data_IF_139311486531
#
_entry.id   IF_139311486531
#
_cell.length_a   1.000
_cell.length_b   1.000
_cell.length_c   1.000
_cell.angle_alpha   90.00
_cell.angle_beta   90.00
_cell.angle_gamma   90.00
#
_symmetry.space_group_name_H-M   'P 1'
#
loop_
_entity.id
_entity.type
_entity.pdbx_description
1 polymer ?
#
# COMPACT_ATOMS: atom_id res chain seq x y z
N UNK A 1 10.92 5.81 -12.83
CA UNK A 1 10.35 6.33 -14.50
C UNK A 1 9.61 7.47 -13.50
N UNK A 2 10.08 8.64 -14.22
CA UNK A 2 9.47 9.97 -13.54
C UNK A 2 8.02 10.26 -13.53
N UNK A 3 7.10 10.80 -12.50
CA UNK A 3 5.73 10.54 -12.94
C UNK A 3 5.47 12.27 -12.99
N UNK A 4 6.82 12.89 -12.77
CA UNK A 4 7.00 14.62 -13.03
C UNK A 4 6.32 14.75 -14.09
N UNK A 5 5.69 14.62 -14.50
CA UNK A 5 4.13 15.14 -15.61
C UNK A 5 3.54 14.62 -15.59
N UNK A 6 2.85 14.09 -14.72
CA UNK A 6 1.69 13.31 -14.91
C UNK A 6 0.73 13.99 -13.77
N UNK A 7 -0.22 14.36 -14.92
CA UNK A 7 -1.55 15.70 -14.17
C UNK A 7 -2.36 14.57 -13.18
N UNK A 8 -1.92 14.28 -12.04
CA UNK A 8 -2.54 12.76 -11.52
C UNK A 8 -2.60 12.88 -9.98
N UNK A 9 -3.37 13.07 -9.13
CA UNK A 9 -3.64 12.74 -7.40
C UNK A 9 -4.43 11.71 -7.46
N UNK A 10 -3.28 10.84 -6.74
CA UNK A 10 -3.63 8.89 -6.00
C UNK A 10 -4.11 9.34 -4.66
N UNK A 11 -5.79 8.38 -4.56
CA UNK A 11 -6.05 8.26 -3.46
C UNK A 11 -6.51 6.83 -2.62
N UNK A 12 -6.90 6.79 -2.17
CA UNK A 12 -7.56 5.27 -1.82
C UNK A 12 -9.02 6.21 -0.67
N UNK A 13 -10.36 4.61 -1.33
CA UNK A 13 -11.16 4.63 -0.04
C UNK A 13 -10.44 3.71 0.94
N UNK A 14 -10.46 4.18 2.33
CA UNK A 14 -10.20 3.68 3.57
C UNK A 14 -11.31 2.99 4.12
N UNK A 15 -11.14 1.19 4.74
CA UNK A 15 -12.56 0.83 5.26
C UNK A 15 -12.00 0.29 5.94
N UNK A 16 -12.39 0.30 7.43
CA UNK A 16 -12.06 -0.37 8.90
C UNK A 16 -13.37 -1.11 9.13
N UNK A 17 -12.68 -2.45 9.64
CA UNK A 17 -14.23 -3.72 9.59
C UNK A 17 -14.03 -4.10 10.66
N UNK A 18 -15.42 -4.01 11.33
CA UNK A 18 -15.35 -4.23 12.20
C UNK A 18 -15.29 -5.73 12.45
N UNK A 19 -14.45 -5.69 13.47
CA UNK A 19 -13.66 -7.35 14.29
C UNK A 19 -12.72 -7.87 13.17
N UNK A 20 -12.37 -6.87 11.90
CA UNK A 20 -11.69 -7.49 11.06
C UNK A 20 -12.24 -8.23 10.15
N UNK A 21 -13.83 -8.79 10.32
CA UNK A 21 -14.18 -9.50 9.27
C UNK A 21 -14.56 -9.11 8.08
N UNK A 22 -13.91 -10.13 6.62
CA UNK A 22 -13.33 -10.10 5.69
C UNK A 22 -15.31 -9.38 4.68
N UNK A 23 -14.84 -8.80 3.58
CA UNK A 23 -15.96 -7.88 2.83
C UNK A 23 -16.39 -9.53 2.09
N UNK A 24 -18.34 -9.36 2.42
CA UNK A 24 -18.11 -10.59 1.49
C UNK A 24 -18.73 -10.98 0.05
N UNK A 25 -17.89 -9.58 -0.70
CA UNK A 25 -17.39 -9.22 -2.23
C UNK A 25 -15.85 -8.71 -2.26
N UNK A 26 -15.53 -9.76 -3.22
CA UNK A 26 -14.12 -8.88 -3.90
C UNK A 26 -14.31 -7.51 -3.95
N UNK A 27 -15.32 -7.12 -5.04
CA UNK A 27 -15.74 -6.05 -5.68
C UNK A 27 -17.49 -5.79 -5.48
N UNK A 28 -17.29 -4.23 -5.89
CA UNK A 28 -18.54 -3.84 -6.36
C UNK A 28 -19.32 -4.68 -7.44
N UNK A 29 -20.06 -4.70 -7.82
CA UNK A 29 -20.86 -4.88 -9.47
C UNK A 29 -20.49 -3.74 -10.06
N UNK A 30 -21.07 -3.78 -11.55
CA UNK A 30 -20.77 -2.31 -12.00
C UNK A 30 -21.46 -1.77 -12.31
N UNK A 31 -23.05 -1.57 -11.46
CA UNK A 31 -23.97 -0.42 -11.01
C UNK A 31 -23.42 0.33 -9.91
N UNK A 32 -23.37 -0.96 -9.20
CA UNK A 32 -22.35 -0.66 -7.80
C UNK A 32 -21.16 0.46 -7.71
N UNK A 33 -20.07 0.20 -8.81
CA UNK A 33 -19.08 0.82 -8.90
C UNK A 33 -19.57 1.72 -9.44
N UNK A 34 -20.53 2.40 -10.82
CA UNK A 34 -20.67 3.42 -10.69
C UNK A 34 -21.54 4.50 -9.54
N UNK A 35 -22.21 4.04 -9.25
CA UNK A 35 -22.72 4.61 -8.12
C UNK A 35 -21.91 5.27 -6.71
N UNK A 36 -21.09 3.98 -6.48
CA UNK A 36 -20.10 4.41 -5.48
C UNK A 36 -18.95 5.58 -5.80
N UNK A 37 -18.59 6.05 -7.43
CA UNK A 37 -17.83 6.56 -8.04
C UNK A 37 -18.16 7.84 -8.17
N UNK A 38 -19.97 7.91 -8.21
CA UNK A 38 -20.38 9.68 -8.22
C UNK A 38 -20.35 9.92 -6.58
N UNK A 39 -20.59 9.34 -5.87
CA UNK A 39 -20.74 9.69 -3.90
C UNK A 39 -19.52 10.30 -3.66
N UNK A 40 -18.32 9.30 -4.04
CA UNK A 40 -17.12 9.81 -4.16
C UNK A 40 -16.86 10.91 -4.64
N UNK A 41 -17.12 11.02 -5.83
CA UNK A 41 -16.58 12.50 -6.64
C UNK A 41 -17.45 13.82 -6.16
N UNK A 42 -19.05 13.26 -5.69
CA UNK A 42 -19.16 14.21 -4.84
C UNK A 42 -18.67 14.98 -3.66
N UNK A 43 -18.38 13.62 -2.60
CA UNK A 43 -17.88 13.90 -1.42
C UNK A 43 -16.92 14.57 -1.64
N UNK A 44 -15.63 14.41 -2.24
CA UNK A 44 -14.38 15.21 -2.89
C UNK A 44 -14.44 16.35 -3.52
N UNK A 45 -15.85 16.70 -4.09
CA UNK A 45 -15.57 17.93 -4.59
C UNK A 45 -16.22 18.62 -3.46
N UNK A 46 -17.14 18.34 -2.61
CA UNK A 46 -17.83 19.30 -1.70
C UNK A 46 -16.63 19.41 -0.41
N UNK A 47 -15.25 18.57 -0.46
CA UNK A 47 -14.13 19.42 0.01
C UNK A 47 -13.51 20.19 -0.80
N UNK A 48 -12.95 19.67 -1.90
CA UNK A 48 -12.18 20.75 -2.52
C UNK A 48 -13.31 20.64 -4.06
N UNK A 49 -13.76 22.22 -4.72
CA UNK A 49 -14.95 22.14 -6.34
C UNK A 49 -14.12 21.74 -7.17
N UNK A 50 -12.52 22.12 -7.38
CA UNK A 50 -11.80 21.61 -8.34
C UNK A 50 -11.54 20.68 -9.02
N UNK A 51 -12.46 19.57 -7.72
CA UNK A 51 -12.76 18.03 -7.96
C UNK A 51 -13.76 17.36 -9.28
N UNK A 52 -14.74 18.66 -9.38
CA UNK A 52 -15.49 18.77 -10.42
C UNK A 52 -14.66 18.43 -11.78
N UNK A 53 -14.13 19.34 -11.99
CA UNK A 53 -13.36 19.33 -13.29
C UNK A 53 -12.16 18.26 -13.66
N UNK A 54 -11.93 17.61 -12.28
CA UNK A 54 -11.16 16.23 -13.10
C UNK A 54 -11.63 14.97 -13.31
N UNK A 55 -11.12 14.37 -14.13
CA UNK A 55 -11.42 12.97 -14.69
C UNK A 55 -11.23 12.12 -13.30
N UNK A 56 -11.95 11.47 -13.01
CA UNK A 56 -12.06 10.15 -11.38
C UNK A 56 -12.33 8.76 -12.00
N UNK A 57 -11.50 7.78 -11.86
CA UNK A 57 -11.68 6.42 -11.34
C UNK A 57 -11.46 6.17 -10.35
N UNK A 58 -12.06 5.01 -10.16
CA UNK A 58 -12.69 4.40 -8.97
C UNK A 58 -11.89 2.56 -9.35
N UNK A 59 -11.05 1.53 -8.86
CA UNK A 59 -11.08 0.61 -8.35
C UNK A 59 -11.80 0.21 -7.08
N UNK A 60 -13.52 -0.16 -7.88
CA UNK A 60 -14.22 -0.50 -6.92
C UNK A 60 -14.00 -2.05 -6.25
N UNK A 61 -13.21 -2.39 -5.96
CA UNK A 61 -12.62 -3.57 -5.24
C UNK A 61 -11.50 -3.44 -4.33
N UNK A 62 -11.56 -4.64 -3.19
CA UNK A 62 -11.16 -4.11 -2.16
C UNK A 62 -9.77 -4.54 -2.00
N UNK A 63 -8.28 -3.70 -1.56
CA UNK A 63 -7.15 -4.80 -1.65
C UNK A 63 -6.36 -4.15 0.20
N UNK A 64 -5.40 -4.81 0.32
CA UNK A 64 -4.58 -4.91 1.44
C UNK A 64 -3.72 -3.30 1.21
N UNK A 65 -3.23 -2.91 2.34
CA UNK A 65 -2.66 -1.67 1.87
C UNK A 65 -1.43 -1.89 1.60
N UNK A 66 -0.87 -3.09 1.90
CA UNK A 66 0.33 -3.44 1.22
C UNK A 66 0.52 -2.94 -0.37
N UNK A 67 -0.84 -3.72 -0.93
CA UNK A 67 -0.89 -3.93 -2.51
C UNK A 67 -0.94 -2.89 -3.05
N UNK A 68 -1.57 -1.69 -2.21
CA UNK A 68 -1.80 -0.24 -2.82
C UNK A 68 -0.71 0.71 -2.56
N UNK A 69 0.39 -0.31 -2.08
CA UNK A 69 1.67 0.16 -1.51
C UNK A 69 2.60 -0.62 -2.24
N UNK A 70 2.76 -0.81 -3.18
CA UNK A 70 3.91 -1.57 -4.10
C UNK A 70 4.61 -0.87 -4.75
N UNK A 71 5.40 -0.88 -4.99
CA UNK A 71 6.66 0.74 -5.71
C UNK A 71 6.06 0.44 -7.39
N UNK A 72 5.89 1.98 -7.68
CA UNK A 72 5.31 1.99 -8.71
C UNK A 72 4.18 2.14 -8.80
N UNK A 73 3.16 2.00 -7.71
CA UNK A 73 1.66 2.48 -7.41
C UNK A 73 0.76 1.48 -8.37
N UNK A 74 1.49 0.19 -8.60
CA UNK A 74 0.41 -0.39 -9.44
C UNK A 74 -0.79 -0.14 -10.06
N UNK A 75 -1.45 -0.02 -8.69
CA UNK A 75 -3.10 -0.21 -8.54
C UNK A 75 -3.29 1.15 -8.76
N UNK A 76 -3.08 2.32 -8.62
CA UNK A 76 -3.26 3.82 -9.74
C UNK A 76 -3.21 3.43 -10.89
N UNK A 77 -1.56 3.40 -11.14
CA UNK A 77 -1.27 3.29 -12.58
C UNK A 77 -2.55 2.54 -13.42
N UNK A 78 -2.79 1.74 -12.65
CA UNK A 78 -3.81 0.67 -13.55
C UNK A 78 -5.29 1.73 -13.84
N UNK A 79 -5.77 1.94 -12.80
CA UNK A 79 -6.70 3.16 -12.75
C UNK A 79 -6.77 4.34 -13.81
N UNK A 80 -5.69 4.50 -13.62
CA UNK A 80 -5.59 5.35 -14.82
C UNK A 80 -5.73 4.86 -16.24
N UNK A 81 -4.66 3.75 -16.46
CA UNK A 81 -4.73 3.03 -18.19
C UNK A 81 -6.38 2.91 -18.60
N UNK A 82 -6.89 2.38 -17.52
CA UNK A 82 -8.39 2.02 -17.60
C UNK A 82 -9.19 2.87 -17.80
N UNK A 83 -9.42 4.32 -17.34
CA UNK A 83 -9.83 5.47 -17.24
C UNK A 83 -9.38 5.97 -18.50
N UNK A 84 -7.93 6.41 -19.27
CA UNK A 84 -7.75 6.34 -20.61
C UNK A 84 -8.29 5.72 -22.21
N UNK A 85 -8.71 4.48 -21.18
CA UNK A 85 -9.24 3.72 -22.41
C UNK A 85 -11.33 3.58 -22.09
N UNK A 86 -11.52 4.23 -21.08
CA UNK A 86 -12.86 4.42 -21.05
C UNK A 86 -13.23 5.77 -22.15
N UNK A 87 -14.93 5.50 -22.64
CA UNK A 87 -15.47 6.12 -23.30
C UNK A 87 -15.58 7.50 -23.11
N UNK A 88 -16.02 8.39 -23.57
CA UNK A 88 -16.94 9.76 -23.56
C UNK A 88 -15.52 10.94 -22.93
N UNK A 89 -14.60 10.97 -23.69
CA UNK A 89 -13.34 11.82 -23.27
C UNK A 89 -13.21 13.32 -24.30
N UNK A 90 -14.55 13.22 -24.64
CA UNK A 90 -14.98 14.78 -25.80
C UNK A 90 -16.15 15.45 -24.76
N UNK A 91 -16.51 14.66 -23.62
CA UNK A 91 -18.01 15.14 -23.03
C UNK A 91 -18.07 15.98 -21.50
N UNK A 92 -16.38 16.16 -21.43
CA UNK A 92 -15.85 16.77 -20.29
C UNK A 92 -15.43 15.78 -19.00
N UNK A 93 -15.12 16.16 -18.46
CA UNK A 93 -14.85 15.64 -16.62
C UNK A 93 -15.70 14.05 -16.65
N UNK A 94 -15.07 13.05 -16.50
CA UNK A 94 -15.55 11.55 -16.45
C UNK A 94 -15.72 11.01 -15.17
N UNK A 95 -16.02 10.46 -14.88
CA UNK A 95 -16.26 9.37 -13.36
C UNK A 95 -16.68 8.16 -13.72
N UNK A 96 -15.82 7.43 -13.68
CA UNK A 96 -15.73 5.68 -14.01
C UNK A 96 -15.36 5.24 -13.20
N UNK A 97 -16.03 4.03 -12.65
CA UNK A 97 -16.65 3.05 -11.48
C UNK A 97 -16.06 1.64 -12.28
N UNK A 98 -14.47 1.12 -11.87
CA UNK A 98 -14.21 -0.75 -12.46
C UNK A 98 -14.26 -1.31 -11.33
N UNK A 99 -15.53 -2.33 -11.57
CA UNK A 99 -16.04 -3.58 -10.64
C UNK A 99 -16.01 -4.76 -11.70
N UNK A 100 -16.85 -5.24 -10.74
CA UNK A 100 -16.92 -7.04 -11.43
C UNK A 100 -17.90 -6.87 -12.74
N UNK A 101 -17.55 -7.76 -13.32
CA UNK A 101 -18.39 -7.97 -14.86
C UNK A 101 -19.95 -8.54 -14.19
N UNK A 102 -20.43 -8.59 -15.58
CA UNK A 102 -21.96 -8.91 -15.47
C UNK A 102 -21.97 -9.82 -15.13
N UNK A 103 -20.98 -10.94 -14.74
CA UNK A 103 -21.24 -12.37 -14.47
C UNK A 103 -20.55 -12.40 -12.61
N UNK A 104 -20.30 -11.45 -12.30
CA UNK A 104 -19.48 -10.70 -10.93
C UNK A 104 -18.34 -11.52 -10.79
N UNK A 105 -17.39 -11.70 -11.96
CA UNK A 105 -15.91 -12.15 -12.30
C UNK A 105 -15.94 -10.81 -11.85
N UNK A 106 -14.67 -10.58 -11.00
CA UNK A 106 -13.73 -9.55 -10.63
C UNK A 106 -12.22 -9.86 -11.80
N UNK A 107 -12.33 -8.92 -12.66
CA UNK A 107 -11.38 -8.91 -13.54
C UNK A 107 -10.05 -8.60 -13.11
N UNK A 108 -9.12 -9.50 -14.20
CA UNK A 108 -7.28 -8.84 -13.57
C UNK A 108 -7.35 -7.27 -13.85
N UNK A 109 -6.83 -6.81 -13.47
CA UNK A 109 -6.32 -6.50 -11.75
C UNK A 109 -6.46 -6.60 -10.76
N UNK A 110 -8.37 -6.08 -11.16
CA UNK A 110 -9.20 -6.03 -9.66
C UNK A 110 -9.14 -6.92 -8.83
N UNK A 111 -8.64 -8.32 -9.06
CA UNK A 111 -8.20 -9.41 -7.72
C UNK A 111 -7.27 -8.82 -6.98
N UNK A 112 -7.51 -8.76 -5.60
CA UNK A 112 -6.76 -8.78 -4.85
C UNK A 112 -5.98 -10.16 -4.40
N UNK A 113 -4.52 -10.27 -3.91
CA UNK A 113 -3.78 -11.16 -4.03
C UNK A 113 -4.07 -11.99 -2.68
N UNK A 114 -4.46 -13.21 -3.13
CA UNK A 114 -5.09 -13.73 -1.72
C UNK A 114 -4.72 -14.34 -0.49
N UNK A 115 -3.08 -13.94 -0.67
CA UNK A 115 -2.62 -13.90 0.58
C UNK A 115 -2.27 -12.60 1.46
N UNK A 116 -3.10 -11.67 0.73
CA UNK A 116 -3.36 -10.49 1.64
C UNK A 116 -4.96 -10.25 1.43
N UNK A 117 -5.72 -11.31 1.19
CA UNK A 117 -7.11 -11.15 1.77
C UNK A 117 -7.64 -10.59 2.84
N UNK A 118 -6.79 -10.91 3.93
CA UNK A 118 -7.35 -10.40 5.72
C UNK A 118 -7.71 -9.28 6.41
N UNK A 119 -7.38 -9.00 7.34
CA UNK A 119 -7.11 -7.48 7.67
C UNK A 119 -8.02 -6.61 8.14
N UNK A 120 -8.11 -6.15 8.94
CA UNK A 120 -9.17 -5.15 9.61
C UNK A 120 -9.18 -3.50 8.84
N UNK A 121 -8.35 -3.49 7.69
CA UNK A 121 -8.04 -2.30 6.97
C UNK A 121 -8.03 -2.59 5.37
N UNK A 122 -9.15 -2.44 4.85
CA UNK A 122 -9.31 -2.73 3.37
C UNK A 122 -9.29 -1.29 2.82
N UNK A 123 -8.77 -1.12 1.30
CA UNK A 123 -8.63 0.25 0.80
C UNK A 123 -8.99 0.05 -0.86
N UNK A 124 -9.98 0.74 -1.92
CA UNK A 124 -10.35 0.32 -2.76
C UNK A 124 -9.52 2.29 -3.63
N UNK A 125 -8.64 2.33 -4.39
CA UNK A 125 -7.54 2.87 -4.93
C UNK A 125 -8.59 3.93 -5.80
N UNK A 126 -8.33 5.33 -5.79
CA UNK A 126 -8.70 6.06 -6.87
C UNK A 126 -7.77 6.78 -7.66
N UNK A 127 -8.26 7.28 -8.60
CA UNK A 127 -7.35 8.63 -9.48
C UNK A 127 -7.99 9.95 -9.66
N UNK A 128 -7.24 11.01 -9.08
CA UNK A 128 -8.30 12.41 -10.22
C UNK A 128 -6.85 12.41 -11.05
N UNK A 129 -7.43 12.94 -12.90
CA UNK A 129 -6.74 13.37 -13.48
C UNK A 129 -7.57 14.26 -14.46
N UNK A 130 -6.08 15.33 -15.07
CA UNK A 130 -6.32 16.12 -15.87
C UNK A 130 -5.65 17.44 -15.09
N UNK A 131 -5.66 18.51 -15.91
CA UNK A 131 -4.61 19.74 -15.54
C UNK A 131 -5.18 20.34 -14.41
N UNK A 132 -6.87 20.53 -13.98
CA UNK A 132 -7.47 20.71 -12.80
C UNK A 132 -7.00 20.08 -11.34
N UNK A 133 -6.67 18.34 -11.98
CA UNK A 133 -5.99 17.48 -10.52
C UNK A 133 -4.64 18.21 -9.76
N UNK A 134 -4.01 18.70 -10.52
CA UNK A 134 -2.79 18.90 -9.90
C UNK A 134 -2.97 20.45 -8.05
N UNK A 135 -3.72 20.73 -9.14
CA UNK A 135 -4.34 21.77 -7.38
C UNK A 135 -5.58 21.37 -7.02
N UNK A 136 -6.28 20.87 -7.22
CA UNK A 136 -7.40 20.01 -6.41
C UNK A 136 -6.70 19.09 -6.00
N UNK A 137 -5.62 18.67 -6.03
CA UNK A 137 -4.92 17.33 -5.46
C UNK A 137 -4.18 17.85 -4.09
N UNK A 138 -3.49 18.99 -4.61
CA UNK A 138 -2.93 19.77 -3.30
C UNK A 138 -3.53 20.11 -2.46
N UNK A 139 -5.05 20.68 -2.84
CA UNK A 139 -5.70 21.23 -1.63
C UNK A 139 -6.03 19.81 -0.70
N UNK A 140 -6.79 18.56 -1.71
CA UNK A 140 -7.39 17.65 -0.51
C UNK A 140 -6.04 16.77 -0.43
N UNK A 141 -4.79 16.94 -0.11
CA UNK A 141 -3.53 16.71 0.98
C UNK A 141 -3.65 16.88 1.93
N UNK A 142 -3.95 18.52 1.95
CA UNK A 142 -4.04 19.45 3.28
C UNK A 142 -5.34 18.82 3.98
N UNK A 143 -6.16 18.26 3.27
CA UNK A 143 -7.49 18.69 3.61
C UNK A 143 -8.21 16.86 4.48
N UNK A 144 -7.65 15.97 3.56
CA UNK A 144 -8.19 14.63 3.43
C UNK A 144 -8.13 13.58 5.48
N UNK A 145 -6.16 14.09 5.69
CA UNK A 145 -5.96 13.25 6.84
C UNK A 145 -7.44 14.14 8.10
N UNK A 146 -7.56 15.31 8.09
CA UNK A 146 -8.76 15.81 9.22
C UNK A 146 -9.98 15.49 8.56
N UNK A 147 -10.49 15.65 7.60
CA UNK A 147 -11.83 16.06 6.81
C UNK A 147 -12.25 15.18 6.05
N UNK A 148 -11.65 13.92 5.66
CA UNK A 148 -11.84 12.75 4.91
C UNK A 148 -12.16 11.77 5.12
N UNK A 149 -13.91 12.08 5.83
CA UNK A 149 -14.30 10.98 6.62
C UNK A 149 -15.41 11.33 5.61
N UNK A 150 -15.80 9.73 4.84
CA UNK A 150 -16.91 9.73 3.87
C UNK A 150 -18.41 9.92 4.40
N UNK A 151 -18.97 10.45 3.28
CA UNK A 151 -20.42 10.78 3.79
C UNK A 151 -20.83 9.26 4.13
N UNK A 152 -21.87 9.45 5.14
CA UNK A 152 -22.91 7.92 5.37
C UNK A 152 -23.58 7.75 4.42
N UNK A 153 -24.05 8.16 3.34
CA UNK A 153 -24.49 7.38 2.59
C UNK A 153 -23.62 6.61 1.52
N UNK A 154 -22.49 7.36 0.80
CA UNK A 154 -21.22 6.90 0.77
C UNK A 154 -20.47 5.18 1.52
N UNK A 155 -20.66 5.36 2.92
CA UNK A 155 -20.38 4.60 3.84
C UNK A 155 -21.20 3.43 3.29
N UNK A 156 -22.17 3.97 3.65
CA UNK A 156 -23.80 2.60 3.51
C UNK A 156 -23.26 2.03 2.48
N UNK A 157 -23.12 2.93 0.82
CA UNK A 157 -23.34 2.15 -0.22
C UNK A 157 -22.16 0.95 -0.84
N UNK A 158 -21.15 1.49 -0.11
CA UNK A 158 -19.85 0.89 0.19
C UNK A 158 -20.01 -0.24 1.06
N UNK A 159 -20.36 -0.01 2.00
CA UNK A 159 -21.14 -0.88 2.76
C UNK A 159 -21.71 -2.54 2.24
N UNK A 160 -22.94 -1.95 1.59
CA UNK A 160 -23.84 -3.06 1.28
C UNK A 160 -23.71 -3.84 -0.22
N UNK A 161 -22.87 -2.38 -0.88
CA UNK A 161 -22.02 -3.21 -2.04
C UNK A 161 -21.40 -4.40 -1.84
N UNK A 162 -20.03 -3.92 -0.72
CA UNK A 162 -19.08 -5.48 -0.76
C UNK A 162 -19.55 -6.56 0.37
N UNK A 163 -20.74 -6.50 0.87
CA UNK A 163 -21.73 -7.26 2.08
C UNK A 163 -20.22 -7.29 3.14
N UNK A 164 -19.78 -6.01 3.31
CA UNK A 164 -18.85 -5.18 4.65
C UNK A 164 -19.41 -5.60 5.75
N UNK A 165 -19.10 -5.51 7.35
CA UNK A 165 -19.11 -4.41 8.39
C UNK A 165 -18.25 -3.37 8.67
N UNK A 166 -18.86 -2.55 7.93
CA UNK A 166 -17.58 -1.22 8.07
C UNK A 166 -17.73 -0.31 9.04
N UNK A 167 -16.81 -0.05 10.03
CA UNK A 167 -16.39 0.50 11.22
C UNK A 167 -16.47 1.99 11.12
N UNK A 168 -15.46 2.35 10.18
CA UNK A 168 -14.94 3.74 9.55
C UNK A 168 -14.58 3.77 8.11
N UNK A 169 -15.17 4.63 6.84
CA UNK A 169 -15.07 5.11 6.03
C UNK A 169 -14.63 6.49 5.78
N UNK A 170 -13.08 6.42 5.07
CA UNK A 170 -12.79 7.70 4.86
C UNK A 170 -11.88 7.74 3.46
N UNK A 171 -11.39 8.47 2.89
CA UNK A 171 -10.61 9.19 1.69
C UNK A 171 -9.25 9.50 2.51
N UNK A 172 -8.21 8.91 2.16
CA UNK A 172 -6.71 9.46 2.62
C UNK A 172 -6.51 9.63 0.79
N UNK A 173 -5.22 10.29 0.94
CA UNK A 173 -4.04 10.59 -0.08
C UNK A 173 -3.26 9.05 -0.01
N UNK A 174 -2.39 9.29 -0.95
CA UNK A 174 -1.88 8.19 -0.98
C UNK A 174 -0.30 8.04 0.15
N UNK A 175 0.13 9.92 0.50
CA UNK A 175 1.01 10.01 1.31
C UNK A 175 0.52 9.53 2.81
N UNK A 176 -1.27 9.95 2.80
CA UNK A 176 -1.54 9.47 4.02
C UNK A 176 -1.72 8.23 4.49
N UNK A 177 -2.34 7.54 3.04
CA UNK A 177 -1.97 5.95 3.67
C UNK A 177 -0.14 5.77 4.15
N UNK A 178 0.47 5.88 3.04
CA UNK A 178 2.07 5.44 3.58
C UNK A 178 2.43 6.20 5.48
N UNK A 179 2.20 7.51 5.43
CA UNK A 179 2.32 7.73 7.03
C UNK A 179 1.46 6.67 8.25
N UNK A 180 0.11 6.28 7.21
CA UNK A 180 -0.74 5.59 8.17
C UNK A 180 -0.03 4.26 8.89
N UNK A 181 0.32 3.43 7.23
CA UNK A 181 1.02 2.14 7.22
C UNK A 181 2.86 2.44 8.25
N UNK A 182 3.33 3.37 8.24
CA UNK A 182 4.80 3.69 8.71
C UNK A 182 4.31 3.95 10.37
N UNK A 183 3.17 4.28 10.63
CA UNK A 183 2.96 4.21 12.23
C UNK A 183 2.46 3.13 12.33
N UNK A 184 1.73 2.40 11.75
CA UNK A 184 1.29 1.31 12.11
C UNK A 184 2.83 0.16 12.39
N UNK A 185 3.71 0.16 11.65
CA UNK A 185 5.21 -0.37 11.37
C UNK A 185 5.87 0.01 12.76
N UNK A 186 5.79 0.75 12.63
CA UNK A 186 5.87 1.54 14.22
C UNK A 186 5.40 0.56 15.33
N UNK A 187 4.76 0.91 15.57
CA UNK A 187 3.50 0.39 16.44
C UNK A 187 4.13 -1.59 16.61
N UNK A 188 4.25 -2.18 15.62
CA UNK A 188 4.41 -3.51 15.92
C UNK A 188 6.19 -3.83 15.89
N UNK A 189 6.93 -3.10 16.19
CA UNK A 189 8.54 -3.25 15.68
C UNK A 189 8.92 -3.36 14.55
N UNK A 190 8.42 -2.93 13.19
CA UNK A 190 9.27 -2.87 12.09
C UNK A 190 9.35 -1.40 11.43
N UNK A 191 9.64 -0.96 12.36
CA UNK A 191 10.50 0.60 11.85
C UNK A 191 11.74 1.06 11.61
N UNK A 192 12.34 -0.27 11.49
CA UNK A 192 14.04 -0.33 11.06
C UNK A 192 14.01 -0.74 10.03
N UNK A 193 12.78 -1.88 9.55
CA UNK A 193 12.30 -2.26 7.90
C UNK A 193 11.91 -1.31 7.18
N UNK A 194 11.26 -0.56 7.66
CA UNK A 194 10.25 0.84 6.76
C UNK A 194 11.12 2.07 6.23
N UNK A 195 12.44 1.85 6.63
CA UNK A 195 13.25 2.86 5.99
C UNK A 195 13.61 2.15 4.63
N UNK A 196 13.77 0.99 4.28
CA UNK A 196 13.85 0.25 2.89
C UNK A 196 12.57 0.06 2.14
N UNK A 197 11.60 0.10 2.98
CA UNK A 197 10.40 0.31 1.89
C UNK A 197 10.04 1.41 1.54
N UNK A 198 10.08 2.32 2.66
CA UNK A 198 9.93 4.15 1.90
C UNK A 198 10.96 4.19 0.75
N UNK A 199 12.04 4.11 1.05
CA UNK A 199 12.95 3.84 -0.38
C UNK A 199 12.88 3.58 -1.79
N UNK A 200 12.37 1.52 -1.31
CA UNK A 200 11.94 1.56 -2.74
C UNK A 200 10.46 2.02 -2.90
N UNK A 201 9.39 2.17 -2.11
CA UNK A 201 8.70 3.36 -3.06
C UNK A 201 8.28 4.81 -3.27
N UNK A 202 9.19 5.25 -2.27
CA UNK A 202 9.68 6.90 -2.95
C UNK A 202 10.58 7.43 -3.60
N UNK A 203 12.01 6.73 -3.85
CA UNK A 203 13.49 6.91 -3.99
C UNK A 203 13.89 5.21 -4.48
N UNK A 204 13.47 4.49 -5.41
CA UNK A 204 13.48 3.19 -6.04
C UNK A 204 15.31 3.09 -6.74
N UNK A 205 15.52 4.27 -6.74
CA UNK A 205 16.99 4.35 -7.87
C UNK A 205 18.05 4.71 -6.43
N UNK A 206 17.51 5.07 -5.45
CA UNK A 206 18.42 5.40 -4.22
C UNK A 206 18.87 4.09 -3.66
N UNK A 207 19.31 3.98 -2.72
CA UNK A 207 20.31 2.78 -1.81
C UNK A 207 20.28 3.63 -0.49
N UNK A 208 19.50 2.09 0.17
CA UNK A 208 19.33 2.06 1.87
C UNK A 208 19.74 1.15 2.32
N UNK A 209 20.68 1.54 3.41
CA UNK A 209 21.38 0.48 4.74
C UNK A 209 20.13 0.13 5.56
N UNK A 210 20.16 -1.39 6.32
CA UNK A 210 19.64 -1.33 8.08
C UNK A 210 20.79 -2.26 8.17
N UNK A 211 21.52 -1.50 9.04
CA UNK A 211 22.47 -1.50 9.79
C UNK A 211 22.54 -1.36 11.07
N UNK A 212 21.39 -1.71 11.96
CA UNK A 212 20.97 -1.81 13.36
C UNK A 212 20.77 -2.66 14.33
N UNK A 213 21.91 -3.55 14.95
CA UNK A 213 21.17 -4.66 15.49
C UNK A 213 20.91 -4.43 16.86
N UNK A 214 19.71 -5.24 17.27
CA UNK A 214 20.02 -6.50 16.71
C UNK A 214 19.06 -7.00 15.38
N UNK A 215 18.76 -6.12 14.63
CA UNK A 215 18.48 -6.72 13.16
C UNK A 215 18.97 -6.97 12.31
N UNK A 216 18.32 -7.88 11.49
CA UNK A 216 18.59 -8.95 9.88
C UNK A 216 19.26 -7.26 9.52
N UNK A 217 20.67 -7.39 9.23
CA UNK A 217 21.22 -6.42 8.12
C UNK A 217 21.07 -6.88 6.84
N UNK A 218 20.30 -5.78 6.18
CA UNK A 218 20.01 -5.61 5.16
C UNK A 218 20.12 -4.43 4.31
N UNK A 219 20.47 -4.51 3.16
CA UNK A 219 20.88 -3.49 1.95
C UNK A 219 19.48 -3.50 0.59
N UNK A 220 18.73 -2.44 0.30
CA UNK A 220 18.16 -2.29 -0.72
C UNK A 220 19.04 -1.40 -1.84
N UNK A 221 19.07 -2.30 -2.80
CA UNK A 221 19.73 -1.47 -3.75
C UNK A 221 19.25 -2.58 -4.98
N UNK A 222 19.28 -1.46 -6.31
CA UNK A 222 18.50 -2.33 -7.97
C UNK A 222 17.25 -2.61 -8.03
N UNK A 223 16.06 -2.05 -6.64
CA UNK A 223 14.97 -2.44 -6.96
C UNK A 223 14.97 -3.55 -6.26
N UNK A 224 15.99 -4.49 -5.10
CA UNK A 224 15.73 -5.40 -4.37
C UNK A 224 16.30 -5.47 -2.48
N UNK A 225 15.33 -5.70 -1.69
CA UNK A 225 16.13 -5.98 -0.72
C UNK A 225 17.27 -7.30 -0.39
N UNK A 226 18.42 -7.22 -0.23
CA UNK A 226 19.16 -8.31 0.04
C UNK A 226 19.37 -8.88 2.00
N UNK A 227 19.36 -9.30 2.01
CA UNK A 227 19.26 -9.95 3.50
C UNK A 227 20.27 -10.66 3.99
N UNK A 228 21.17 -10.18 4.73
CA UNK A 228 22.46 -11.18 5.06
C UNK A 228 22.03 -12.59 6.07
N UNK A 229 22.40 -13.23 5.78
CA UNK A 229 22.26 -15.00 6.04
C UNK A 229 23.83 -15.65 6.71
N UNK A 230 23.79 -14.55 8.27
CA UNK A 230 24.67 -15.01 8.51
C UNK A 230 25.16 -16.82 9.15
N UNK A 231 25.54 -17.25 9.44
CA UNK A 231 26.53 -18.36 10.40
C UNK A 231 26.59 -17.98 11.46
N UNK A 232 25.88 -19.61 12.18
CA UNK A 232 25.33 -19.13 14.07
C UNK A 232 26.88 -18.35 14.16
N UNK A 233 28.31 -18.22 14.26
CA UNK A 233 29.55 -18.19 14.73
C UNK A 233 30.14 -16.39 14.11
N UNK A 234 29.75 -16.27 12.83
CA UNK A 234 29.36 -14.65 12.20
C UNK A 234 28.24 -13.96 12.99
N UNK A 235 27.50 -14.28 13.38
CA UNK A 235 26.12 -13.67 14.03
C UNK A 235 26.69 -13.30 15.26
N UNK A 236 27.02 -14.48 16.36
CA UNK A 236 27.79 -14.35 17.33
C UNK A 236 28.45 -13.23 17.77
N UNK A 237 29.87 -13.67 16.44
CA UNK A 237 30.75 -11.90 16.48
C UNK A 237 30.13 -10.78 16.24
N UNK A 238 28.99 -10.53 15.46
CA UNK A 238 28.53 -9.30 15.40
C UNK A 238 27.65 -8.76 16.64
N UNK A 239 26.67 -9.86 16.47
CA UNK A 239 25.85 -9.49 17.32
C UNK A 239 25.47 -9.41 19.40
N UNK A 240 26.53 -10.55 19.37
CA UNK A 240 26.42 -11.08 21.20
C UNK A 240 28.34 -11.39 21.40
N UNK A 241 29.23 -10.73 20.79
CA UNK A 241 30.34 -11.07 21.09
C UNK A 241 30.72 -11.41 22.81
N UNK A 242 29.64 -10.59 23.69
CA UNK A 242 30.37 -10.99 24.92
C UNK A 242 29.48 -12.19 25.42
N UNK A 243 28.71 -12.83 24.91
CA UNK A 243 27.44 -13.77 25.16
C UNK A 243 27.99 -15.18 25.41
N UNK A 244 28.50 -15.84 26.55
CA UNK A 244 29.13 -17.14 26.29
C UNK A 244 28.27 -18.18 27.27
N UNK A 245 26.90 -18.29 27.56
CA UNK A 245 26.10 -19.48 27.34
C UNK A 245 25.38 -19.54 26.36
N UNK A 246 25.50 -20.52 25.92
CA UNK A 246 25.26 -21.48 25.22
C UNK A 246 23.69 -21.32 24.42
N UNK A 247 22.85 -21.70 25.59
CA UNK A 247 21.20 -21.65 25.46
C UNK A 247 20.98 -20.46 24.88
N UNK A 248 21.40 -19.15 25.65
CA UNK A 248 21.38 -18.11 25.11
C UNK A 248 21.44 -17.99 24.01
N UNK A 249 22.72 -18.10 23.33
CA UNK A 249 23.02 -18.11 22.12
C UNK A 249 22.13 -18.83 21.14
N UNK A 250 21.58 -19.98 21.38
CA UNK A 250 20.77 -20.47 20.45
C UNK A 250 19.40 -19.81 20.45
N UNK A 251 18.66 -19.08 21.39
CA UNK A 251 17.67 -18.62 21.22
C UNK A 251 17.44 -17.60 20.75
N UNK A 252 19.00 -16.78 20.78
CA UNK A 252 19.40 -15.19 19.92
C UNK A 252 19.10 -15.50 18.93
N UNK A 253 19.83 -16.39 18.03
CA UNK A 253 20.03 -16.58 16.90
C UNK A 253 18.60 -17.33 15.94
N UNK A 254 17.60 -18.32 16.46
CA UNK A 254 16.49 -18.27 16.11
C UNK A 254 15.57 -17.18 16.15
N UNK A 255 15.61 -16.26 17.22
CA UNK A 255 14.79 -14.85 17.31
C UNK A 255 15.24 -14.19 16.38
N UNK A 256 16.42 -14.05 16.09
CA UNK A 256 17.08 -13.48 14.89
C UNK A 256 16.16 -13.66 13.44
N UNK A 257 16.66 -15.28 13.03
CA UNK A 257 15.95 -15.85 12.16
C UNK A 257 14.71 -15.36 11.97
N UNK A 258 13.85 -15.88 13.21
CA UNK A 258 12.84 -15.66 13.33
C UNK A 258 12.22 -13.53 12.41
N UNK A 259 13.05 -13.07 13.00
CA UNK A 259 13.17 -11.71 12.27
C UNK A 259 13.47 -11.57 10.94
N UNK A 260 14.33 -11.98 10.24
CA UNK A 260 14.67 -12.14 8.82
C UNK A 260 13.75 -12.84 8.10
N UNK A 261 12.53 -13.58 8.37
CA UNK A 261 11.41 -14.74 8.16
C UNK A 261 10.32 -13.11 7.87
N UNK A 262 10.22 -12.61 9.22
CA UNK A 262 9.17 -11.62 9.50
C UNK A 262 9.73 -10.10 8.23
N UNK A 263 10.50 -10.16 8.14
CA UNK A 263 11.40 -8.97 7.14
C UNK A 263 10.82 -8.97 5.82
N UNK A 264 11.07 -10.36 5.30
CA UNK A 264 11.30 -11.05 4.07
C UNK A 264 9.62 -11.27 4.02
N UNK A 265 8.84 -11.85 4.76
CA UNK A 265 7.50 -11.53 4.25
C UNK A 265 6.75 -10.45 4.17
N UNK A 266 6.84 -9.13 4.90
CA UNK A 266 6.33 -7.72 4.89
C UNK A 266 6.83 -7.15 3.45
N UNK A 267 8.21 -7.13 2.99
CA UNK A 267 8.43 -6.99 1.67
C UNK A 267 7.78 -7.40 0.41
N UNK A 268 7.47 -8.80 0.71
CA UNK A 268 7.08 -9.41 -0.15
C UNK A 268 5.44 -9.20 -0.41
N UNK A 269 4.81 -9.04 0.82
CA UNK A 269 3.48 -8.16 0.70
C UNK A 269 3.82 -6.92 -0.25
N UNK A 270 4.57 -6.00 0.00
CA UNK A 270 4.46 -4.75 -0.49
C UNK A 270 5.32 -5.10 -2.08
N UNK A 271 5.52 -6.62 -2.63
CA UNK A 271 5.88 -6.69 -3.97
C UNK A 271 7.55 -6.32 -3.91
N UNK A 272 8.00 -5.95 -2.92
CA UNK A 272 9.33 -5.53 -3.02
C UNK A 272 10.42 -7.09 -3.24
N UNK A 273 11.23 -7.56 -4.23
CA UNK A 273 12.24 -8.98 -4.02
C UNK A 273 13.08 -8.67 -3.07
N UNK A 274 13.19 -10.03 -2.43
CA UNK A 274 13.69 -10.24 -1.10
C UNK A 274 15.00 -11.33 -1.84
N UNK A 275 16.40 -10.85 -1.46
CA UNK A 275 17.15 -11.74 -1.84
C UNK A 275 18.14 -12.33 -0.24
N UNK A 276 18.35 -13.75 -0.08
CA UNK A 276 19.30 -14.16 1.12
C UNK A 276 20.67 -14.30 0.34
N UNK A 277 21.60 -13.38 1.37
CA UNK A 277 23.24 -13.68 0.94
C UNK A 277 24.15 -14.07 1.93
N UNK A 278 24.46 -15.24 1.86
CA UNK A 278 25.43 -15.77 2.73
C UNK A 278 26.30 -14.85 2.93
N UNK A 279 26.46 -14.70 4.22
CA UNK A 279 28.01 -13.64 4.88
C UNK A 279 28.65 -14.54 5.77
N UNK A 280 29.74 -14.94 5.54
CA UNK A 280 30.39 -15.94 6.24
C UNK A 280 31.16 -15.26 7.92
N UNK A 281 31.65 -13.71 7.41
CA UNK A 281 32.24 -13.16 8.42
C UNK A 281 32.04 -12.12 9.09
N UNK A 282 30.66 -11.77 8.85
CA UNK A 282 29.70 -10.94 9.81
C UNK A 282 29.93 -9.37 9.48
N UNK A 283 30.72 -9.14 8.37
CA UNK A 283 30.65 -7.88 7.90
C UNK A 283 29.62 -7.46 6.63
N UNK A 284 29.21 -6.59 6.51
CA UNK A 284 27.89 -5.83 5.68
C UNK A 284 28.75 -5.62 4.22
N UNK A 285 29.92 -5.59 3.76
CA UNK A 285 30.44 -5.99 2.56
C UNK A 285 30.28 -7.08 1.68
N UNK A 286 29.19 -8.49 2.10
CA UNK A 286 28.50 -9.31 1.47
C UNK A 286 27.62 -8.45 0.89
N UNK A 287 26.54 -7.65 0.81
CA UNK A 287 25.54 -7.33 0.34
C UNK A 287 25.07 -5.69 -0.44
N UNK A 288 26.88 -5.89 -0.47
CA UNK A 288 27.11 -4.50 -1.85
C UNK A 288 26.67 -5.08 -3.40
#
# INVERSE_FOLDING_TARGET
MDDTGQQVFRGVVALELRDGAPPGRAALDAGDAGAATALLGRDLAALVPGVRDCDLALLAAHFDPAEALRPGWPLHRRALELLQRAPGQAQGARMVGFGADARGDVPVPLQCDPNLAGGGLRVLPFVLRGAPAVAAGAELEGLLLDRGMAAADTALALQDGLAAQVEHARYLSLHDLLAMIALQYRNVGLEPLWSLLETALLEPAAESWLDAGPEPLAHFADGEVRIALFDPGAWHARYAPGAADCSALERGFEYFQARQRQFAAVLEAHAVPVQFVHCADGNADCLR
#
